data_IF_312067993316
#
_entry.id   IF_312067993316
#
_cell.length_a   1.000
_cell.length_b   1.000
_cell.length_c   1.000
_cell.angle_alpha   90.00
_cell.angle_beta   90.00
_cell.angle_gamma   90.00
#
_symmetry.space_group_name_H-M   'P 1'
#
loop_
_entity.id
_entity.type
_entity.pdbx_description
1 polymer ?
#
# COMPACT_ATOMS: atom_id res chain seq x y z
N UNK A 1 10.60 12.24 17.22
CA UNK A 1 10.28 11.28 16.44
C UNK A 1 9.50 10.17 16.84
N UNK A 2 8.16 9.58 16.24
CA UNK A 2 7.47 8.16 16.71
C UNK A 2 9.10 7.10 16.53
N UNK A 3 8.47 6.57 17.94
CA UNK A 3 9.57 5.54 18.75
C UNK A 3 8.87 4.25 18.34
N UNK A 4 8.21 4.12 17.66
CA UNK A 4 6.82 2.68 17.31
C UNK A 4 6.70 2.97 15.57
N UNK A 5 7.13 2.11 14.53
CA UNK A 5 6.07 2.01 13.86
C UNK A 5 4.75 0.80 13.64
N UNK A 6 4.20 1.73 12.88
CA UNK A 6 2.95 1.01 12.53
C UNK A 6 3.32 -0.24 11.37
N UNK A 7 3.08 -1.35 12.08
CA UNK A 7 3.63 -2.99 10.85
C UNK A 7 2.24 -3.17 10.79
N UNK A 8 1.68 -3.51 9.51
CA UNK A 8 0.51 -3.83 9.01
C UNK A 8 1.00 -5.22 7.75
N UNK A 9 -0.01 -6.21 7.64
CA UNK A 9 -0.22 -6.97 6.86
C UNK A 9 -1.63 -7.13 6.75
N UNK A 10 -1.81 -6.89 4.67
CA UNK A 10 -3.56 -6.72 4.30
C UNK A 10 -3.26 -8.07 3.82
N UNK A 11 -4.27 -9.20 3.66
CA UNK A 11 -4.54 -9.79 2.66
C UNK A 11 -5.70 -9.49 1.58
N UNK A 12 -4.62 -9.35 0.52
CA UNK A 12 -5.71 -8.55 -0.39
C UNK A 12 -6.76 -9.66 -1.64
N UNK A 13 -7.31 -9.24 -2.21
CA UNK A 13 -8.35 -9.66 -2.97
C UNK A 13 -7.85 -9.17 -4.71
N UNK A 14 -9.24 -9.92 -5.55
CA UNK A 14 -9.82 -9.18 -6.57
C UNK A 14 -10.95 -8.13 -6.17
N UNK A 15 -11.09 -7.59 -4.87
CA UNK A 15 -11.77 -6.73 -4.56
C UNK A 15 -11.20 -5.98 -3.82
N UNK A 16 -11.02 -4.63 -3.93
CA UNK A 16 -10.17 -3.49 -3.51
C UNK A 16 -10.92 -3.25 -1.91
N UNK A 17 -9.52 -2.73 -1.07
CA UNK A 17 -10.10 -2.68 0.46
C UNK A 17 -8.79 -1.52 0.46
N UNK A 18 -9.43 -0.73 1.44
CA UNK A 18 -8.35 0.62 2.10
C UNK A 18 -7.10 -0.56 3.00
N UNK A 19 -5.73 -0.02 2.95
CA UNK A 19 -5.42 -0.79 3.60
C UNK A 19 -4.04 -0.30 4.12
N UNK A 20 -4.42 1.26 4.31
CA UNK A 20 -3.43 2.18 5.60
C UNK A 20 -4.80 3.32 5.42
N UNK A 21 -5.40 4.09 6.97
CA UNK A 21 -6.03 4.71 6.50
C UNK A 21 -5.41 6.13 6.40
N UNK A 22 -6.22 6.70 6.81
CA UNK A 22 -5.56 8.39 7.24
C UNK A 22 -4.62 8.95 8.06
N UNK A 23 -3.64 9.70 7.93
CA UNK A 23 -2.81 10.10 8.95
C UNK A 23 -2.37 11.21 8.70
N UNK A 24 -2.70 12.65 9.16
CA UNK A 24 -2.26 13.45 8.91
C UNK A 24 -0.92 14.05 9.35
N UNK A 25 -0.72 12.86 10.43
CA UNK A 25 1.25 13.32 11.07
C UNK A 25 2.17 12.07 10.09
N UNK A 26 1.71 11.48 9.53
CA UNK A 26 2.03 10.67 8.67
C UNK A 26 3.73 11.18 8.00
N UNK A 27 4.90 10.87 8.23
CA UNK A 27 6.34 11.37 7.56
C UNK A 27 6.93 10.12 6.25
N UNK A 28 6.00 8.98 6.66
CA UNK A 28 6.99 7.89 5.96
C UNK A 28 5.66 6.71 5.71
N UNK A 29 5.41 6.30 4.13
CA UNK A 29 5.02 4.86 4.25
C UNK A 29 5.71 3.95 3.37
N UNK A 30 5.81 2.45 3.73
CA UNK A 30 6.70 1.45 2.51
C UNK A 30 5.31 0.14 2.39
N UNK A 31 5.02 0.11 1.05
CA UNK A 31 4.50 -0.35 0.82
C UNK A 31 5.13 -1.50 -0.19
N UNK A 32 4.85 -3.20 0.28
CA UNK A 32 6.07 -3.91 -0.01
C UNK A 32 5.01 -5.14 -0.63
N UNK A 33 5.08 -5.64 -2.00
CA UNK A 33 4.78 -6.74 -2.70
C UNK A 33 5.67 -7.99 -2.77
N UNK A 34 5.69 -8.71 -1.71
CA UNK A 34 6.65 -10.05 -1.80
C UNK A 34 5.72 -10.98 -2.52
N UNK A 35 4.70 -11.08 -2.83
CA UNK A 35 3.86 -12.22 -3.49
C UNK A 35 3.86 -12.07 -4.31
N UNK A 36 3.17 -13.14 -5.40
CA UNK A 36 3.85 -13.65 -6.99
C UNK A 36 2.90 -12.80 -7.85
N UNK A 37 1.62 -11.83 -7.54
CA UNK A 37 0.97 -11.49 -8.10
C UNK A 37 0.98 -9.82 -8.46
N UNK A 38 0.85 -9.27 -9.69
CA UNK A 38 0.86 -7.58 -9.22
C UNK A 38 -0.30 -7.34 -8.51
N UNK A 39 0.11 -5.99 -7.91
CA UNK A 39 -1.19 -5.19 -6.54
C UNK A 39 -0.84 -4.10 -7.20
N UNK A 40 -2.42 -3.17 -7.48
CA UNK A 40 -2.16 -2.03 -7.78
C UNK A 40 -2.46 -0.92 -6.44
N UNK A 41 -2.16 -0.11 -6.27
CA UNK A 41 -2.26 1.31 -4.89
C UNK A 41 -3.16 2.34 -5.83
N UNK A 42 -4.02 2.67 -5.20
CA UNK A 42 -4.81 4.47 -5.13
C UNK A 42 -4.99 4.75 -3.80
N UNK A 43 -4.53 6.06 -4.62
CA UNK A 43 -4.77 7.27 -3.32
C UNK A 43 -5.53 7.84 -2.77
N UNK A 44 -6.28 7.84 -1.92
CA UNK A 44 -7.86 8.56 -1.61
C UNK A 44 -8.91 8.20 -2.40
N UNK A 45 -8.84 6.97 -3.34
CA UNK A 45 -10.09 6.42 -3.82
C UNK A 45 -9.86 5.12 -3.97
N UNK A 46 -10.79 4.78 -4.70
CA UNK A 46 -10.85 2.91 -4.62
C UNK A 46 -9.92 2.34 -5.70
N UNK A 47 -8.92 1.28 -5.30
CA UNK A 47 -7.81 0.78 -6.48
C UNK A 47 -8.86 -0.16 -7.61
N UNK A 48 -8.31 0.00 -8.65
CA UNK A 48 -8.28 -0.60 -9.61
C UNK A 48 -7.64 -1.27 -10.44
N UNK A 49 -7.73 -2.23 -11.16
CA UNK A 49 -6.41 -3.79 -11.68
C UNK A 49 -5.84 -2.49 -12.76
N UNK A 50 -4.62 -2.64 -12.65
CA UNK A 50 -4.18 -2.08 -14.24
C UNK A 50 -4.33 -0.34 -14.23
N UNK A 51 -4.38 0.08 -13.03
CA UNK A 51 -4.51 1.95 -13.10
C UNK A 51 -3.86 2.09 -11.70
N UNK A 52 -3.88 3.10 -11.49
CA UNK A 52 -2.96 3.99 -10.33
C UNK A 52 -1.53 2.99 -10.18
N UNK A 53 -0.64 2.89 -9.12
CA UNK A 53 0.60 2.75 -8.99
C UNK A 53 0.54 1.27 -8.67
N UNK A 54 1.48 0.56 -9.59
CA UNK A 54 1.95 -0.60 -9.73
C UNK A 54 3.09 -1.46 -9.01
N UNK A 55 2.30 -2.47 -7.99
CA UNK A 55 3.78 -3.07 -7.29
C UNK A 55 3.61 -3.90 -8.33
N UNK A 56 4.88 -4.71 -8.32
CA UNK A 56 5.73 -5.76 -9.38
C UNK A 56 5.71 -6.94 -8.12
N UNK A 57 5.17 -8.14 -8.82
CA UNK A 57 5.83 -8.92 -7.87
C UNK A 57 6.93 -9.66 -7.29
N UNK A 58 7.03 -10.29 -6.51
CA UNK A 58 8.63 -10.83 -5.78
C UNK A 58 9.15 -9.38 -5.44
N UNK A 59 8.77 -8.48 -4.69
CA UNK A 59 9.67 -7.37 -3.89
C UNK A 59 9.06 -5.92 -4.30
N UNK A 60 8.21 -5.59 -5.62
CA UNK A 60 8.09 -4.37 -6.02
C UNK A 60 7.23 -3.42 -5.07
N UNK A 61 7.77 -2.48 -4.84
CA UNK A 61 7.45 -1.16 -3.54
C UNK A 61 6.98 0.30 -3.83
N UNK A 62 6.14 0.61 -2.95
CA UNK A 62 6.35 2.39 -3.42
C UNK A 62 6.52 2.99 -1.84
N UNK A 63 6.61 3.71 -1.62
CA UNK A 63 7.70 4.72 -0.60
C UNK A 63 6.77 6.00 -1.01
N UNK A 64 5.80 6.45 0.08
CA UNK A 64 5.96 7.89 0.77
C UNK A 64 6.58 8.29 1.36
N UNK A 65 7.16 9.40 1.25
CA UNK A 65 8.44 10.12 2.01
C UNK A 65 8.42 11.25 2.00
N UNK A 66 9.03 12.29 2.39
CA UNK A 66 9.17 13.92 2.35
C UNK A 66 9.07 14.29 0.99
N UNK A 67 9.49 13.46 -0.07
CA UNK A 67 9.81 14.36 -1.47
C UNK A 67 8.00 14.06 -2.28
N UNK A 68 7.39 13.11 -1.49
CA UNK A 68 6.10 12.87 -2.56
C UNK A 68 4.98 12.68 -0.93
N UNK A 69 5.13 13.55 -0.40
CA UNK A 69 3.84 13.68 0.87
C UNK A 69 2.41 13.04 0.56
N UNK A 70 2.06 12.07 1.02
CA UNK A 70 0.71 11.32 0.95
C UNK A 70 0.02 11.43 2.76
N UNK A 71 -1.19 11.94 3.06
CA UNK A 71 -1.23 11.57 4.16
C UNK A 71 -2.73 11.13 4.48
N UNK A 72 -3.58 11.11 2.91
CA UNK A 72 -4.76 10.43 3.00
C UNK A 72 -4.87 8.67 3.01
N UNK A 73 -6.00 8.08 3.20
CA UNK A 73 -6.34 6.73 2.83
C UNK A 73 -5.22 6.12 1.51
N UNK A 74 -5.12 5.33 1.89
CA UNK A 74 -4.10 4.02 0.66
C UNK A 74 -5.07 3.15 0.23
N UNK A 75 -5.78 2.80 -0.73
CA UNK A 75 -5.86 1.24 -0.42
C UNK A 75 -5.23 0.72 -2.05
N UNK A 76 -5.75 -0.75 -2.18
CA UNK A 76 -5.11 -1.65 -2.90
C UNK A 76 -5.77 -2.65 -3.03
N UNK A 77 -5.66 -3.57 -4.55
CA UNK A 77 -6.34 -4.69 -5.23
C UNK A 77 -5.58 -5.28 -6.09
N UNK A 78 -5.39 -6.99 -5.68
CA UNK A 78 -4.94 -7.61 -6.52
C UNK A 78 -5.06 -8.08 -7.89
N UNK A 79 -4.44 -8.43 -8.82
CA UNK A 79 -4.73 -8.91 -9.86
C UNK A 79 -5.28 -9.82 -10.04
N UNK A 80 -5.14 -10.79 -9.30
CA UNK A 80 -5.48 -11.84 -8.97
C UNK A 80 -5.17 -12.37 -7.75
N UNK A 81 -5.79 -13.81 -7.42
CA UNK A 81 -5.34 -14.29 -5.79
C UNK A 81 -5.56 -13.51 -4.96
N UNK A 82 -4.62 -13.92 -4.06
CA UNK A 82 -5.03 -13.53 -2.36
C UNK A 82 -3.66 -13.45 -1.56
N UNK A 83 -2.48 -12.40 -2.59
CA UNK A 83 -1.51 -11.91 -1.98
C UNK A 83 -1.56 -11.20 -0.73
N UNK A 84 -0.37 -11.42 -0.16
CA UNK A 84 -0.45 -10.00 1.35
C UNK A 84 0.42 -8.96 0.82
N UNK A 85 0.52 -8.01 1.28
CA UNK A 85 0.95 -6.47 1.05
C UNK A 85 0.93 -6.51 2.37
N UNK A 86 2.58 -6.08 2.70
CA UNK A 86 3.81 -5.84 3.91
C UNK A 86 3.50 -4.45 3.24
N UNK A 87 3.27 -3.64 4.65
CA UNK A 87 2.86 -2.07 5.23
C UNK A 87 3.81 -1.43 6.61
N UNK A 88 4.51 -0.47 6.71
CA UNK A 88 4.65 -0.26 7.60
C UNK A 88 4.87 1.26 7.23
N UNK A 89 4.57 2.03 8.59
CA UNK A 89 4.03 3.83 8.82
C UNK A 89 4.72 4.47 10.06
N UNK A 90 5.35 5.33 9.62
CA UNK A 90 5.50 6.33 10.73
C UNK A 90 4.88 7.54 10.62
#
# INVERSE_FOLDING_TARGET
MPTKAVDLVKPLSTTQIMVLDKNPSRTYALFVNDGAELIYLALGIPAIVNRGIRLNANGGNYEINLTNPWHGSVHAIAKAGTPDLTIQEW
#
